data_IF_802928635408
#
_entry.id   IF_802928635408
#
_cell.length_a   1.000
_cell.length_b   1.000
_cell.length_c   1.000
_cell.angle_alpha   90.00
_cell.angle_beta   90.00
_cell.angle_gamma   90.00
#
_symmetry.space_group_name_H-M   'P 1'
#
loop_
_entity.id
_entity.type
_entity.pdbx_description
1 polymer ?
#
# COMPACT_ATOMS: atom_id res chain seq x y z
N UNK A 1 9.77 -6.30 4.44
CA UNK A 1 11.43 -5.44 4.23
C UNK A 1 12.13 -6.27 4.30
N UNK A 2 12.75 -7.10 4.69
CA UNK A 2 14.04 -7.82 4.90
C UNK A 2 13.83 -8.69 4.00
N UNK A 3 13.12 -9.87 3.74
CA UNK A 3 13.12 -10.59 2.99
C UNK A 3 13.32 -10.04 1.28
N UNK A 4 12.34 -8.63 0.82
CA UNK A 4 12.85 -8.26 -0.17
C UNK A 4 14.44 -8.07 0.05
N UNK A 5 14.88 -7.05 0.86
CA UNK A 5 16.09 -6.35 0.84
C UNK A 5 17.26 -7.38 0.15
N UNK A 6 17.21 -8.72 1.00
CA UNK A 6 17.90 -9.94 0.77
C UNK A 6 18.13 -10.42 -0.57
N UNK A 7 16.44 -10.48 -1.39
CA UNK A 7 16.31 -10.66 -2.51
C UNK A 7 16.69 -9.57 -3.72
N UNK A 8 17.17 -8.47 -3.41
CA UNK A 8 17.73 -6.97 -4.47
C UNK A 8 19.32 -7.36 -3.96
N UNK A 9 19.54 -7.87 -3.07
CA UNK A 9 21.32 -7.96 -2.24
C UNK A 9 21.92 -8.84 -3.49
N UNK A 10 20.73 -9.80 -3.76
CA UNK A 10 21.48 -11.00 -3.95
C UNK A 10 21.39 -10.67 -6.01
N UNK A 11 20.48 -9.77 -6.21
CA UNK A 11 20.25 -9.56 -7.41
C UNK A 11 21.25 -8.18 -8.20
N UNK A 12 22.52 -7.71 -6.62
CA UNK A 12 23.26 -6.60 -7.16
C UNK A 12 22.34 -5.73 -7.15
N UNK A 13 21.19 -4.88 -6.66
CA UNK A 13 20.37 -3.76 -7.09
C UNK A 13 20.73 -3.37 -5.35
N UNK A 14 21.88 -1.84 -5.91
CA UNK A 14 21.38 -0.96 -4.61
C UNK A 14 19.98 -0.43 -3.96
N UNK A 15 20.11 -0.53 -2.93
CA UNK A 15 18.84 -0.11 -2.08
C UNK A 15 18.71 0.20 -0.57
N UNK A 16 18.02 1.41 -0.36
CA UNK A 16 17.70 1.39 0.96
C UNK A 16 16.47 1.15 1.71
N UNK A 17 16.34 0.75 2.98
CA UNK A 17 15.50 0.51 4.01
C UNK A 17 15.15 1.24 4.39
N UNK A 18 13.70 1.69 4.47
CA UNK A 18 13.43 2.69 5.77
C UNK A 18 12.17 1.80 6.47
N UNK A 19 12.38 2.03 7.58
CA UNK A 19 11.42 0.89 8.48
C UNK A 19 11.75 1.28 10.16
N UNK A 20 10.75 1.58 11.14
CA UNK A 20 10.79 2.18 12.33
C UNK A 20 12.26 2.10 13.08
N UNK A 21 12.88 1.19 12.84
CA UNK A 21 14.61 1.07 13.74
C UNK A 21 15.54 2.04 13.17
N UNK A 22 15.22 2.93 12.16
CA UNK A 22 16.20 4.18 11.45
C UNK A 22 15.24 5.25 11.55
N UNK A 23 14.87 5.55 12.85
CA UNK A 23 14.16 7.07 12.51
C UNK A 23 15.21 8.35 12.59
N UNK A 24 16.17 8.24 13.12
CA UNK A 24 17.58 9.13 12.97
C UNK A 24 17.96 9.48 11.39
N UNK A 25 17.72 8.37 10.44
CA UNK A 25 18.35 8.57 9.45
C UNK A 25 17.28 8.63 8.02
N UNK A 26 15.80 9.01 8.53
CA UNK A 26 14.65 8.86 7.56
C UNK A 26 14.75 10.20 7.11
N UNK A 27 15.23 11.17 7.17
CA UNK A 27 14.92 12.31 6.93
C UNK A 27 16.20 12.29 5.16
N UNK A 28 17.31 11.58 5.74
CA UNK A 28 18.19 11.43 4.60
C UNK A 28 17.82 10.32 3.83
N UNK A 29 17.49 9.41 3.97
CA UNK A 29 16.85 8.55 2.71
C UNK A 29 15.52 8.63 2.80
N UNK A 30 14.96 9.41 2.48
CA UNK A 30 13.39 9.51 1.91
C UNK A 30 14.40 11.16 0.29
N UNK A 31 14.83 12.18 0.78
CA UNK A 31 15.92 12.61 0.01
C UNK A 31 16.73 12.34 -0.51
N UNK A 32 17.14 10.79 -0.17
CA UNK A 32 17.70 10.12 -1.43
C UNK A 32 16.43 9.03 -2.06
N UNK A 33 15.58 9.04 -1.78
CA UNK A 33 14.50 8.28 -2.55
C UNK A 33 13.89 8.84 -3.87
N UNK A 34 14.47 10.00 -3.95
CA UNK A 34 13.59 11.09 -5.22
C UNK A 34 14.68 11.32 -6.39
N UNK A 35 16.02 10.58 -5.76
CA UNK A 35 17.37 10.89 -7.19
C UNK A 35 16.87 9.57 -8.14
N UNK A 36 17.70 10.03 -9.45
CA UNK A 36 17.46 8.60 -10.47
C UNK A 36 17.95 7.45 -9.97
N UNK A 37 17.16 6.13 -10.66
CA UNK A 37 18.09 5.05 -9.92
C UNK A 37 18.27 4.71 -8.86
N UNK A 38 17.44 5.38 -7.92
CA UNK A 38 17.36 5.45 -6.50
C UNK A 38 16.34 4.11 -6.12
N UNK A 39 16.42 3.13 -5.06
CA UNK A 39 15.54 2.45 -5.35
C UNK A 39 15.35 2.31 -3.12
N UNK A 40 14.45 2.56 -2.85
CA UNK A 40 13.70 2.48 -0.94
C UNK A 40 12.80 1.29 -0.86
N UNK A 41 12.97 0.60 -0.16
CA UNK A 41 12.04 -0.29 0.26
C UNK A 41 11.64 0.38 1.65
N UNK A 42 9.99 0.14 1.61
CA UNK A 42 9.78 1.15 2.90
C UNK A 42 8.37 0.54 3.03
N UNK A 43 8.12 0.86 4.76
CA UNK A 43 6.98 0.32 5.17
C UNK A 43 5.85 1.77 4.96
N UNK A 44 4.36 0.57 4.79
CA UNK A 44 3.42 2.45 4.36
C UNK A 44 3.16 3.23 5.11
N UNK A 45 3.92 3.18 6.34
CA UNK A 45 3.49 4.09 7.24
C UNK A 45 4.94 5.31 7.19
N UNK A 46 6.32 4.36 7.13
CA UNK A 46 7.81 5.17 7.00
C UNK A 46 7.26 6.34 5.97
N UNK A 47 8.29 7.65 6.20
CA UNK A 47 8.45 8.86 5.52
C UNK A 47 6.98 9.51 5.05
N UNK A 48 5.21 8.99 6.42
CA UNK A 48 4.35 10.00 5.93
C UNK A 48 4.68 11.14 6.74
N UNK A 49 3.77 11.76 6.01
CA UNK A 49 4.01 13.47 6.08
C UNK A 49 5.36 13.98 5.34
N UNK A 50 6.31 13.61 4.99
CA UNK A 50 7.38 13.83 3.91
C UNK A 50 7.11 13.66 2.69
N UNK A 51 7.58 14.99 1.82
CA UNK A 51 7.72 14.92 0.63
C UNK A 51 8.63 14.85 -0.43
N UNK A 52 8.97 13.68 -0.87
CA UNK A 52 10.16 13.10 -1.76
C UNK A 52 9.93 14.01 -3.13
N UNK A 53 11.02 14.64 -3.46
CA UNK A 53 11.92 15.75 -4.44
C UNK A 53 11.94 14.68 -5.00
N UNK A 54 11.86 15.01 -6.56
CA UNK A 54 12.86 14.25 -7.81
C UNK A 54 13.59 15.48 -8.06
N UNK A 55 15.34 14.59 -8.45
CA UNK A 55 16.35 15.10 -9.13
C UNK A 55 14.95 15.50 -10.85
N UNK A 56 15.74 16.35 -11.29
CA UNK A 56 15.74 16.77 -12.81
C UNK A 56 15.51 15.34 -13.54
N UNK A 57 16.79 14.29 -13.89
CA UNK A 57 17.13 13.10 -14.42
C UNK A 57 16.15 12.37 -14.06
N UNK A 58 15.50 12.11 -12.79
CA UNK A 58 14.44 11.19 -12.47
C UNK A 58 12.62 11.55 -13.08
N UNK A 59 12.68 12.77 -12.98
CA UNK A 59 11.45 13.74 -13.24
C UNK A 59 11.69 13.21 -14.78
N UNK A 60 12.80 13.95 -15.52
CA UNK A 60 12.57 13.43 -17.13
C UNK A 60 12.66 12.01 -17.22
N UNK A 61 12.72 11.03 -16.51
CA UNK A 61 12.62 9.63 -16.71
C UNK A 61 11.45 9.03 -16.68
N UNK A 62 10.45 9.53 -16.20
CA UNK A 62 8.45 9.36 -15.93
C UNK A 62 8.48 9.57 -14.34
N UNK A 63 9.06 10.22 -13.29
CA UNK A 63 9.15 10.52 -12.01
C UNK A 63 9.35 9.24 -10.98
N UNK A 64 8.95 9.44 -9.62
CA UNK A 64 8.71 8.51 -9.28
C UNK A 64 7.65 6.94 -9.34
N UNK A 65 8.33 5.77 -9.27
CA UNK A 65 7.02 4.58 -9.13
C UNK A 65 7.09 3.69 -8.18
N UNK A 66 5.86 3.85 -7.36
CA UNK A 66 5.37 3.36 -6.51
C UNK A 66 4.89 1.88 -6.31
N UNK A 67 5.83 0.87 -5.70
CA UNK A 67 6.03 -0.87 -6.23
C UNK A 67 4.89 -1.14 -4.89
N UNK A 68 3.70 -1.29 -4.79
CA UNK A 68 3.47 -1.48 -3.23
C UNK A 68 3.37 -3.69 -3.68
N UNK A 69 3.38 -4.15 -2.85
CA UNK A 69 3.66 -5.46 -2.84
C UNK A 69 2.36 -6.78 -1.89
N UNK A 70 1.70 -5.37 -1.58
CA UNK A 70 0.31 -5.79 -1.10
C UNK A 70 -0.92 -4.81 -1.05
N UNK A 71 -2.18 -4.98 -0.78
CA UNK A 71 -2.84 -3.99 -0.95
C UNK A 71 -3.16 -4.14 0.66
N UNK A 72 -3.40 -2.83 1.52
CA UNK A 72 -4.14 -2.39 2.92
C UNK A 72 -5.42 -2.86 2.56
N UNK A 73 -6.01 -3.50 3.77
CA UNK A 73 -7.94 -3.14 3.95
C UNK A 73 -8.28 -2.00 4.18
N UNK A 74 -7.83 -0.59 3.87
CA UNK A 74 -8.32 0.29 3.85
C UNK A 74 -8.04 0.78 2.40
N UNK A 75 -8.67 1.22 1.65
CA UNK A 75 -8.32 2.63 0.55
C UNK A 75 -7.90 3.27 0.60
N UNK A 76 -7.78 3.63 1.69
CA UNK A 76 -7.20 5.30 2.16
C UNK A 76 -6.19 5.20 2.50
N UNK A 77 -5.39 4.11 2.79
CA UNK A 77 -4.05 4.06 2.63
C UNK A 77 -3.36 3.90 1.97
N UNK A 78 -4.26 2.72 0.11
CA UNK A 78 -3.49 1.93 -0.61
C UNK A 78 -3.54 3.69 -1.42
N UNK A 79 -4.39 4.92 -0.98
CA UNK A 79 -4.08 5.82 -2.53
C UNK A 79 -3.49 6.57 -1.17
N UNK A 80 -3.07 6.59 0.20
CA UNK A 80 -1.63 7.61 0.71
C UNK A 80 -0.68 7.30 0.20
N UNK A 81 -0.41 6.04 -0.12
CA UNK A 81 0.70 5.29 -0.60
C UNK A 81 1.15 5.61 -2.03
N UNK A 82 0.00 5.45 -3.17
CA UNK A 82 -0.30 6.53 -4.53
C UNK A 82 -0.07 8.05 -4.40
N UNK A 83 -0.49 8.73 -3.76
CA UNK A 83 -0.27 9.84 -3.74
C UNK A 83 1.04 10.12 -3.44
N UNK A 84 2.16 9.54 -2.75
CA UNK A 84 3.60 9.85 -2.91
C UNK A 84 4.31 10.07 -4.33
N UNK A 85 3.59 9.36 -5.64
CA UNK A 85 4.16 9.58 -6.47
C UNK A 85 2.90 10.32 -7.45
N UNK A 86 3.29 11.44 -8.43
CA UNK A 86 2.68 12.46 -9.26
C UNK A 86 2.49 13.56 -7.99
N UNK A 87 3.02 13.93 -7.30
CA UNK A 87 2.97 15.38 -6.64
C UNK A 87 3.39 16.77 -7.32
N UNK A 88 2.71 17.58 -7.16
CA UNK A 88 3.66 19.24 -7.67
C UNK A 88 3.54 18.93 -9.15
N UNK A 89 2.74 18.10 -9.61
CA UNK A 89 2.72 18.11 -11.15
C UNK A 89 3.96 17.42 -11.89
N UNK A 90 4.80 16.74 -10.81
CA UNK A 90 5.49 15.61 -11.30
C UNK A 90 5.09 14.46 -11.81
N UNK A 91 5.21 13.83 -13.17
CA UNK A 91 5.15 13.00 -13.44
C UNK A 91 5.41 11.88 -12.61
N UNK A 92 4.45 10.48 -12.62
CA UNK A 92 4.69 9.69 -11.95
C UNK A 92 3.83 8.15 -11.75
N UNK A 93 4.25 6.93 -11.68
CA UNK A 93 3.88 5.73 -11.85
C UNK A 93 3.32 5.04 -10.67
N UNK A 94 2.07 4.41 -10.21
CA UNK A 94 2.15 3.21 -8.90
C UNK A 94 1.51 2.13 -9.54
N UNK A 95 2.21 0.91 -9.28
CA UNK A 95 1.61 -0.34 -9.52
C UNK A 95 1.54 -1.56 -8.27
N UNK A 96 0.37 -2.17 -7.85
CA UNK A 96 0.32 -3.03 -7.29
C UNK A 96 0.75 -4.42 -7.51
N UNK A 97 1.15 -5.38 -6.67
CA UNK A 97 1.25 -7.06 -6.89
C UNK A 97 0.93 -7.65 -5.94
N UNK A 98 -0.07 -8.23 -6.10
CA UNK A 98 -0.89 -9.02 -5.06
C UNK A 98 -1.06 -10.09 -5.43
N UNK A 99 -1.10 -11.35 -4.02
CA UNK A 99 -0.77 -12.48 -4.19
C UNK A 99 -2.67 -12.77 -4.02
N UNK A 100 -2.91 -13.99 -4.22
CA UNK A 100 -3.77 -14.42 -3.84
C UNK A 100 -4.02 -15.46 -2.35
N UNK A 101 -2.66 -15.51 -1.91
CA UNK A 101 -2.61 -16.04 -0.32
C UNK A 101 -2.45 -14.37 0.73
N UNK A 102 -2.75 -13.52 0.09
CA UNK A 102 -2.87 -12.23 0.60
C UNK A 102 -4.04 -12.35 1.81
N UNK A 103 -3.92 -11.55 2.86
CA UNK A 103 -5.30 -11.43 3.69
C UNK A 103 -5.95 -11.00 3.49
N UNK A 104 -5.85 -9.72 2.80
CA UNK A 104 -7.10 -9.61 2.30
C UNK A 104 -8.14 -10.10 0.81
N UNK A 105 -7.45 -10.76 0.23
CA UNK A 105 -7.90 -12.25 -0.55
C UNK A 105 -7.93 -13.20 -0.08
N UNK A 106 -7.67 -13.79 1.33
CA UNK A 106 -8.22 -14.94 2.39
C UNK A 106 -9.35 -14.58 2.60
N UNK A 107 -9.74 -13.35 3.40
CA UNK A 107 -11.11 -13.35 4.13
C UNK A 107 -12.21 -12.85 2.81
N UNK A 108 -12.05 -12.27 1.85
CA UNK A 108 -13.13 -11.72 1.36
C UNK A 108 -13.08 -12.41 -0.20
N UNK A 109 -12.31 -12.67 -0.90
CA UNK A 109 -11.84 -13.06 -2.32
C UNK A 109 -11.60 -14.53 -2.81
N UNK A 110 -11.59 -15.28 -1.98
CA UNK A 110 -10.83 -16.55 -2.11
C UNK A 110 -11.80 -17.51 -3.25
N UNK A 111 -13.16 -17.77 -2.83
CA UNK A 111 -13.77 -19.09 -3.97
C UNK A 111 -14.26 -18.24 -5.30
N UNK A 112 -14.80 -16.84 -5.37
CA UNK A 112 -15.25 -16.55 -6.26
C UNK A 112 -13.82 -16.41 -7.43
N UNK A 113 -12.87 -16.11 -6.51
CA UNK A 113 -11.37 -15.45 -7.61
C UNK A 113 -11.13 -16.87 -7.73
N UNK A 114 -10.74 -17.99 -6.80
CA UNK A 114 -10.53 -18.95 -7.76
C UNK A 114 -11.07 -19.55 -8.43
N UNK A 115 -12.37 -19.61 -8.37
CA UNK A 115 -13.16 -20.30 -9.93
C UNK A 115 -13.06 -19.53 -10.99
N UNK A 116 -12.88 -18.21 -10.93
CA UNK A 116 -12.26 -17.08 -12.52
C UNK A 116 -10.83 -17.88 -12.64
N UNK A 117 -10.20 -17.68 -11.54
CA UNK A 117 -9.01 -18.33 -11.86
C UNK A 117 -8.66 -19.79 -12.82
N UNK A 118 -9.26 -20.52 -12.37
CA UNK A 118 -9.41 -22.21 -12.51
C UNK A 118 -10.31 -22.05 -14.12
N UNK A 119 -11.17 -21.20 -14.09
CA UNK A 119 -11.81 -20.46 -15.79
C UNK A 119 -10.72 -20.40 -16.50
N UNK A 120 -10.18 -19.51 -16.73
CA UNK A 120 -9.20 -18.39 -17.31
C UNK A 120 -8.14 -19.61 -17.71
N UNK A 121 -7.85 -20.84 -16.66
CA UNK A 121 -6.66 -21.99 -17.45
C UNK A 121 -5.42 -21.15 -16.82
N UNK A 122 -5.16 -20.31 -15.74
CA UNK A 122 -3.87 -19.35 -15.34
C UNK A 122 -2.90 -20.61 -14.74
N UNK A 123 -1.71 -20.82 -14.95
CA UNK A 123 -0.59 -21.13 -14.48
C UNK A 123 -0.47 -21.02 -12.96
N UNK A 124 0.13 -21.75 -12.08
CA UNK A 124 0.13 -21.32 -10.80
C UNK A 124 1.33 -20.03 -10.78
N UNK A 125 2.06 -19.68 -11.47
CA UNK A 125 2.98 -18.16 -10.96
C UNK A 125 2.53 -17.44 -12.82
N UNK A 126 1.88 -17.23 -13.02
CA UNK A 126 1.38 -16.36 -13.86
C UNK A 126 0.83 -15.47 -13.84
N UNK A 127 1.40 -13.88 -13.76
CA UNK A 127 1.56 -12.62 -13.58
C UNK A 127 -0.55 -12.38 -14.61
N UNK A 128 -1.24 -12.13 -13.55
CA UNK A 128 -2.92 -12.01 -14.55
C UNK A 128 -2.50 -10.48 -14.24
N UNK A 129 -3.09 -9.60 -15.44
CA UNK A 129 -3.50 -8.03 -15.45
C UNK A 129 -4.91 -7.97 -15.84
N UNK A 130 -6.20 -8.36 -14.86
CA UNK A 130 -7.54 -8.04 -15.24
C UNK A 130 -8.00 -7.16 -14.48
N UNK A 131 -8.93 -6.44 -15.21
CA UNK A 131 -10.26 -5.10 -14.47
C UNK A 131 -10.67 -6.04 -13.70
N UNK A 132 -11.61 -7.11 -13.68
CA UNK A 132 -12.06 -8.03 -12.99
C UNK A 132 -11.60 -7.99 -11.46
N UNK A 133 -10.01 -8.73 -11.72
CA UNK A 133 -9.40 -8.38 -10.37
C UNK A 133 -9.43 -7.44 -9.61
N UNK A 134 -8.97 -6.24 -10.42
CA UNK A 134 -8.97 -5.00 -9.56
C UNK A 134 -10.28 -4.61 -8.90
N UNK A 135 -11.58 -4.36 -9.48
CA UNK A 135 -12.69 -4.56 -9.29
C UNK A 135 -13.07 -5.58 -7.82
N UNK A 136 -12.60 -6.76 -7.96
CA UNK A 136 -12.97 -7.64 -6.68
C UNK A 136 -12.38 -7.40 -5.59
N UNK A 137 -11.16 -6.99 -5.85
CA UNK A 137 -10.18 -6.10 -4.91
C UNK A 137 -10.60 -4.70 -4.47
N UNK A 138 -11.33 -4.10 -5.34
CA UNK A 138 -11.79 -3.19 -4.26
C UNK A 138 -13.29 -2.98 -3.91
N UNK A 139 -14.16 -4.34 -3.97
CA UNK A 139 -15.23 -4.61 -3.47
C UNK A 139 -15.26 -5.54 -2.22
N UNK A 140 -14.08 -6.10 -2.22
CA UNK A 140 -13.36 -6.71 -0.69
C UNK A 140 -12.63 -5.53 0.04
N UNK A 141 -12.03 -4.83 -0.50
CA UNK A 141 -11.75 -3.28 0.63
C UNK A 141 -13.08 -3.10 1.14
N UNK A 142 -14.02 -2.47 0.29
CA UNK A 142 -15.51 -1.90 0.27
C UNK A 142 -16.28 -2.11 1.92
N UNK A 143 -16.32 -3.88 1.62
CA UNK A 143 -16.94 -4.90 2.39
C UNK A 143 -16.15 -4.46 4.20
N UNK A 144 -14.81 -4.56 3.84
CA UNK A 144 -14.02 -4.33 5.03
C UNK A 144 -14.13 -3.01 5.63
N UNK A 145 -13.90 -1.73 5.18
CA UNK A 145 -14.08 -0.56 5.17
C UNK A 145 -15.66 -0.43 5.82
N UNK A 146 -16.06 -1.03 5.66
CA UNK A 146 -18.18 -1.05 5.69
C UNK A 146 -18.37 -1.75 7.36
N UNK A 147 -17.73 -2.62 7.83
CA UNK A 147 -17.70 -3.87 9.02
C UNK A 147 -16.80 -3.15 9.82
N UNK A 148 -15.89 -2.45 9.52
CA UNK A 148 -14.93 -1.52 10.39
C UNK A 148 -15.88 -0.33 11.01
N UNK A 149 -16.60 0.37 9.79
CA UNK A 149 -17.25 1.52 10.07
C UNK A 149 -18.22 1.24 10.89
N UNK A 150 -19.30 -0.14 11.28
CA UNK A 150 -20.07 -0.18 12.07
C UNK A 150 -19.56 -0.70 13.21
N UNK A 151 -18.39 -1.52 13.40
CA UNK A 151 -17.82 -1.65 14.89
C UNK A 151 -17.62 -0.30 15.19
N UNK A 152 -16.80 0.81 14.68
CA UNK A 152 -16.64 2.55 15.24
C UNK A 152 -17.86 2.72 15.93
N UNK A 153 -18.89 3.02 14.57
CA UNK A 153 -20.21 3.39 15.21
C UNK A 153 -20.75 3.19 16.54
N UNK A 154 -20.92 2.03 16.47
CA UNK A 154 -21.24 1.49 17.34
C UNK A 154 -20.36 1.87 19.37
N UNK A 155 -19.30 1.65 19.00
CA UNK A 155 -18.00 2.32 20.07
C UNK A 155 -18.70 3.36 20.28
N UNK A 156 -18.98 4.32 19.05
CA UNK A 156 -19.08 6.19 19.36
C UNK A 156 -20.39 5.95 20.14
N UNK A 157 -21.22 5.49 19.86
CA UNK A 157 -22.69 5.48 20.25
C UNK A 157 -23.09 4.97 21.87
N UNK A 158 -21.80 3.98 22.41
CA UNK A 158 -21.53 3.80 23.69
C UNK A 158 -21.21 5.02 24.16
N UNK A 159 -19.82 5.52 24.01
CA UNK A 159 -19.71 6.12 24.52
C UNK A 159 -20.25 7.87 24.66
N UNK A 160 -20.89 7.64 24.01
CA UNK A 160 -22.28 9.38 23.61
C UNK A 160 -22.99 8.64 25.41
N UNK A 161 -23.52 7.62 25.20
CA UNK A 161 -24.75 7.37 26.56
C UNK A 161 -23.90 7.72 27.75
N UNK A 162 -22.45 7.13 27.90
CA UNK A 162 -21.51 7.51 28.78
C UNK A 162 -21.12 8.84 28.94
N UNK A 163 -21.15 9.86 28.11
CA UNK A 163 -20.88 11.04 28.18
C UNK A 163 -22.07 11.80 28.87
N UNK A 164 -23.14 11.55 28.32
CA UNK A 164 -24.70 12.09 28.87
C UNK A 164 -24.51 11.35 29.93
N UNK A 165 -24.18 10.14 30.67
CA UNK A 165 -24.39 10.51 31.87
C UNK A 165 -23.86 10.74 32.80
N UNK A 166 -22.46 11.37 32.32
CA UNK A 166 -21.00 12.51 33.18
C UNK A 166 -21.89 14.00 33.04
N UNK A 167 -22.74 14.40 32.15
CA UNK A 167 -23.13 15.63 32.31
C UNK A 167 -24.33 15.82 33.00
N UNK A 168 -25.11 14.50 33.38
CA UNK A 168 -26.42 14.90 34.25
C UNK A 168 -25.55 14.78 35.56
N UNK A 169 -24.85 13.99 36.19
CA UNK A 169 -23.84 14.13 37.49
C UNK A 169 -23.04 14.99 38.00
#
# INVERSE_FOLDING_TARGET
SELLSKMLRREGIAHNVLNAKFHELEAEIVAQAGQAGAVTIATNMAGRGTDIKLDDVAREAGGLKIIGTERHESRRIDNQLRGRSGRQGDPGESRFYISLEDDLMRLFGSERLMKIFTSLGVAENEQIEHKMLSNAIQKAQEKIEFNTFGIRKNLLDYDQVNNDQREII
#
